data_IF_211224118508
#
_entry.id   IF_211224118508
#
_cell.length_a   1.000
_cell.length_b   1.000
_cell.length_c   1.000
_cell.angle_alpha   90.00
_cell.angle_beta   90.00
_cell.angle_gamma   90.00
#
_symmetry.space_group_name_H-M   'P 1'
#
loop_
_entity.id
_entity.type
_entity.pdbx_description
1 polymer ?
#
# COMPACT_ATOMS: atom_id res chain seq x y z
N UNK A 1 -9.96 25.04 -3.40
CA UNK A 1 -10.93 24.24 -4.23
C UNK A 1 -9.90 23.17 -5.17
N UNK A 2 -9.92 22.06 -4.84
CA UNK A 2 -8.40 21.27 -5.87
C UNK A 2 -8.63 21.03 -6.39
N UNK A 3 -9.67 21.24 -7.73
CA UNK A 3 -10.17 21.10 -8.91
C UNK A 3 -10.84 21.89 -9.13
N UNK A 4 -11.32 22.81 -10.88
CA UNK A 4 -11.99 23.70 -11.52
C UNK A 4 -12.71 23.32 -12.79
N UNK A 5 -12.70 22.07 -12.89
CA UNK A 5 -13.25 21.18 -13.76
C UNK A 5 -12.45 21.03 -15.04
N UNK A 6 -10.73 21.19 -14.61
CA UNK A 6 -9.80 20.69 -15.23
C UNK A 6 -9.61 19.10 -15.03
N UNK A 7 -9.00 18.38 -16.21
CA UNK A 7 -8.56 17.15 -15.86
C UNK A 7 -7.69 17.07 -14.97
N UNK A 8 -6.17 18.24 -14.70
CA UNK A 8 -5.32 18.36 -14.20
C UNK A 8 -6.00 18.83 -12.55
N UNK A 9 -5.19 18.44 -11.56
CA UNK A 9 -5.64 19.14 -10.20
C UNK A 9 -3.99 19.81 -10.30
N UNK A 10 -4.57 20.93 -9.79
CA UNK A 10 -2.87 22.43 -9.47
C UNK A 10 -2.31 22.04 -8.72
N UNK A 11 -2.95 21.46 -7.36
CA UNK A 11 -2.00 20.75 -6.59
C UNK A 11 -1.03 20.01 -6.76
N UNK A 12 -1.25 18.41 -7.59
CA UNK A 12 -1.19 17.42 -7.84
C UNK A 12 0.59 17.79 -8.58
N UNK A 13 -0.03 18.99 -9.94
CA UNK A 13 0.88 19.39 -10.80
C UNK A 13 2.22 19.48 -10.47
N UNK A 14 1.83 20.75 -9.18
CA UNK A 14 2.90 21.69 -8.32
C UNK A 14 4.22 20.36 -7.79
N UNK A 15 3.66 19.16 -7.34
CA UNK A 15 4.07 17.99 -6.89
C UNK A 15 4.79 17.31 -8.11
N UNK A 16 4.05 16.71 -8.70
CA UNK A 16 4.75 16.52 -9.64
C UNK A 16 5.49 17.52 -10.15
N UNK A 17 5.96 18.28 -10.74
CA UNK A 17 6.60 19.23 -11.14
C UNK A 17 8.13 19.26 -10.28
N UNK A 18 7.76 19.33 -8.87
CA UNK A 18 8.97 19.11 -7.58
C UNK A 18 9.92 17.97 -7.72
N UNK A 19 8.82 16.48 -7.95
CA UNK A 19 9.51 15.29 -7.66
C UNK A 19 9.81 14.90 -9.00
N UNK A 20 9.75 16.01 -10.42
CA UNK A 20 9.87 15.57 -11.50
C UNK A 20 11.26 16.15 -11.64
N UNK A 21 11.60 17.45 -10.64
CA UNK A 21 12.47 18.15 -10.81
C UNK A 21 14.12 17.40 -10.46
N UNK A 22 13.61 16.71 -9.03
CA UNK A 22 14.59 15.90 -8.24
C UNK A 22 15.05 14.71 -8.88
N UNK A 23 14.53 14.49 -10.08
CA UNK A 23 14.47 12.95 -10.55
C UNK A 23 14.10 12.08 -9.54
N UNK A 24 13.10 12.08 -8.50
CA UNK A 24 12.91 10.96 -8.01
C UNK A 24 11.54 10.26 -8.24
N UNK A 25 11.08 11.14 -9.36
CA UNK A 25 9.48 10.62 -10.18
C UNK A 25 10.26 11.13 -11.65
N UNK A 26 10.11 9.65 -12.63
CA UNK A 26 10.38 9.39 -13.82
C UNK A 26 9.00 10.35 -14.58
N UNK A 27 9.22 11.29 -15.53
CA UNK A 27 8.15 11.89 -16.08
C UNK A 27 7.33 11.25 -17.03
N UNK A 28 7.39 10.35 -18.02
CA UNK A 28 6.23 9.37 -18.00
C UNK A 28 5.21 9.02 -17.13
N UNK A 29 5.41 9.33 -15.60
CA UNK A 29 3.87 9.38 -14.87
C UNK A 29 3.75 10.25 -14.52
N UNK A 30 4.11 11.36 -15.22
CA UNK A 30 3.01 12.57 -14.49
C UNK A 30 1.98 12.92 -15.00
N UNK A 31 1.57 12.05 -15.91
CA UNK A 31 -0.35 12.37 -17.05
C UNK A 31 -0.82 11.88 -15.74
N UNK A 32 -0.54 10.39 -14.91
CA UNK A 32 -1.71 9.67 -14.45
C UNK A 32 -1.87 10.67 -13.10
N UNK A 33 -0.74 10.55 -12.66
CA UNK A 33 -0.22 11.66 -11.19
C UNK A 33 -0.93 12.83 -11.13
N UNK A 34 -0.73 13.84 -11.98
CA UNK A 34 -1.62 15.00 -12.09
C UNK A 34 -2.89 15.14 -12.29
N UNK A 35 -3.45 13.94 -12.89
CA UNK A 35 -4.89 13.46 -13.09
C UNK A 35 -5.72 13.07 -12.12
N UNK A 36 -4.96 11.69 -11.48
CA UNK A 36 -5.66 11.45 -10.11
C UNK A 36 -4.58 11.15 -9.15
N UNK A 37 -3.41 11.52 -8.75
CA UNK A 37 -2.33 11.04 -7.92
C UNK A 37 -1.81 9.88 -7.79
N UNK A 38 -2.61 9.06 -8.87
CA UNK A 38 -1.64 7.46 -8.64
C UNK A 38 -0.88 7.39 -10.20
N UNK A 39 -0.18 6.10 -9.98
CA UNK A 39 0.82 6.29 -10.84
C UNK A 39 1.22 4.68 -10.61
N UNK A 40 2.07 3.82 -11.75
CA UNK A 40 3.11 2.70 -11.84
C UNK A 40 4.44 3.27 -11.79
N UNK A 41 5.32 2.54 -11.07
CA UNK A 41 6.55 2.53 -10.98
C UNK A 41 7.38 1.12 -10.79
N UNK A 42 8.28 0.92 -11.69
CA UNK A 42 9.61 -0.14 -11.51
C UNK A 42 10.63 0.42 -10.26
N UNK A 43 11.18 -0.29 -9.90
CA UNK A 43 11.93 0.26 -8.52
C UNK A 43 12.69 -1.37 -8.47
N UNK A 44 13.96 -1.23 -9.14
CA UNK A 44 14.73 -2.36 -8.85
C UNK A 44 14.73 -3.75 -9.60
N UNK A 45 13.40 -3.83 -10.67
CA UNK A 45 12.88 -4.84 -11.66
C UNK A 45 11.56 -4.82 -10.92
N UNK A 46 10.80 -4.46 -9.55
CA UNK A 46 10.15 -4.43 -9.37
C UNK A 46 8.92 -3.89 -9.61
N UNK A 47 7.65 -3.94 -10.10
CA UNK A 47 6.34 -3.21 -10.51
C UNK A 47 5.82 -2.96 -9.20
N UNK A 48 5.48 -1.62 -9.18
CA UNK A 48 4.40 -1.19 -7.77
C UNK A 48 3.71 -0.19 -8.72
N UNK A 49 2.26 -0.34 -8.01
CA UNK A 49 1.07 0.52 -7.89
C UNK A 49 0.68 1.30 -6.87
N UNK A 50 0.99 2.58 -7.42
CA UNK A 50 0.97 3.36 -6.27
C UNK A 50 -0.69 4.44 -6.65
N UNK A 51 -1.34 3.48 -5.45
CA UNK A 51 -2.55 4.50 -5.41
C UNK A 51 -2.89 5.72 -4.39
N UNK A 52 -4.13 6.64 -4.85
CA UNK A 52 -4.16 7.78 -4.18
C UNK A 52 -5.82 6.87 -3.10
N UNK A 53 -5.55 6.21 -2.20
CA UNK A 53 -6.87 6.32 -1.38
C UNK A 53 -7.04 6.98 -0.50
N UNK A 54 -6.82 8.81 -0.87
CA UNK A 54 -7.49 9.87 0.15
C UNK A 54 -9.03 9.96 -0.89
N UNK A 55 -9.19 10.04 -1.75
CA UNK A 55 -10.42 10.08 -2.26
C UNK A 55 -11.80 9.04 -1.95
N UNK A 56 -10.93 7.91 -1.40
CA UNK A 56 -11.97 6.65 -0.77
C UNK A 56 -12.30 7.05 0.70
N UNK A 57 -11.66 7.93 1.43
CA UNK A 57 -11.64 7.97 2.79
C UNK A 57 -13.17 9.13 3.47
N UNK A 58 -13.70 8.27 4.06
CA UNK A 58 -15.21 8.27 4.68
C UNK A 58 -14.85 10.36 5.18
N UNK A 59 -13.66 10.39 5.09
CA UNK A 59 -13.76 12.29 6.07
C UNK A 59 -13.13 12.93 4.30
N UNK A 60 -13.17 12.72 3.46
CA UNK A 60 -12.64 13.33 2.25
C UNK A 60 -13.69 14.35 2.29
N UNK A 61 -13.76 15.50 1.48
CA UNK A 61 -14.49 16.31 1.48
C UNK A 61 -13.67 17.04 0.10
N UNK A 62 -15.21 17.96 -0.63
CA UNK A 62 -16.72 17.51 -0.58
C UNK A 62 -17.53 16.27 -0.43
N UNK A 63 -18.25 16.13 0.52
CA UNK A 63 -18.82 14.93 0.54
C UNK A 63 -19.01 14.27 -0.60
N UNK A 64 -20.02 14.72 -1.83
CA UNK A 64 -20.99 14.65 -2.60
C UNK A 64 -21.25 15.43 -3.60
N UNK A 65 -21.00 15.05 -5.15
CA UNK A 65 -20.66 14.04 -5.34
C UNK A 65 -20.09 13.15 -5.65
N UNK A 66 -19.95 11.81 -5.19
CA UNK A 66 -19.03 10.82 -5.03
C UNK A 66 -19.35 9.85 -6.14
N UNK A 67 -18.37 9.90 -7.34
CA UNK A 67 -17.94 9.16 -8.50
C UNK A 67 -18.25 7.36 -7.79
N UNK A 68 -18.04 6.75 -8.55
CA UNK A 68 -18.36 5.26 -8.09
C UNK A 68 -16.81 4.74 -8.49
N UNK A 69 -16.27 5.36 -9.42
CA UNK A 69 -14.41 5.44 -9.77
C UNK A 69 -14.07 6.74 -9.72
N UNK A 70 -13.58 7.07 -8.50
CA UNK A 70 -12.82 9.03 -8.96
C UNK A 70 -11.44 8.52 -9.71
N UNK A 71 -11.93 9.06 -10.63
CA UNK A 71 -10.15 9.56 -11.68
C UNK A 71 -10.42 8.42 -12.54
N UNK A 72 -11.14 7.15 -12.37
CA UNK A 72 -11.11 5.86 -13.52
C UNK A 72 -10.08 5.13 -12.82
N UNK A 73 -9.62 5.32 -10.90
CA UNK A 73 -8.48 4.69 -10.49
C UNK A 73 -8.56 3.13 -10.44
N UNK A 74 -9.77 2.91 -10.34
CA UNK A 74 -9.66 1.18 -10.09
C UNK A 74 -10.18 0.77 -11.98
N UNK A 75 -10.71 1.36 -12.84
CA UNK A 75 -10.20 0.83 -13.89
C UNK A 75 -8.92 0.73 -14.21
N UNK A 76 -8.21 1.78 -13.85
CA UNK A 76 -6.83 1.66 -14.44
C UNK A 76 -6.28 0.64 -13.58
N UNK A 77 -6.63 0.43 -12.23
CA UNK A 77 -6.34 -0.81 -11.41
C UNK A 77 -6.14 -1.67 -11.90
N UNK A 78 -7.54 -2.33 -12.29
CA UNK A 78 -7.49 -3.60 -13.21
C UNK A 78 -7.25 -3.53 -14.28
N UNK A 79 -6.72 -2.68 -14.91
CA UNK A 79 -5.98 -2.71 -16.07
C UNK A 79 -4.79 -3.01 -16.00
N UNK A 80 -3.99 -2.26 -15.60
CA UNK A 80 -2.55 -2.87 -14.75
C UNK A 80 -2.27 -4.41 -14.28
N UNK A 81 -3.31 -4.39 -13.74
CA UNK A 81 -3.58 -5.91 -12.90
C UNK A 81 -3.41 -7.19 -14.22
N UNK A 82 -4.57 -6.75 -14.83
CA UNK A 82 -4.49 -7.57 -16.38
C UNK A 82 -3.57 -7.82 -16.97
N UNK A 83 -2.59 -6.73 -17.06
CA UNK A 83 -1.40 -6.56 -17.73
C UNK A 83 -0.57 -7.76 -17.30
N UNK A 84 0.14 -7.24 -16.18
CA UNK A 84 0.93 -8.66 -15.05
C UNK A 84 0.48 -9.85 -15.32
N UNK A 85 -1.28 -9.59 -15.31
CA UNK A 85 -1.78 -11.62 -15.29
C UNK A 85 -0.99 -11.64 -16.80
N UNK A 86 -0.93 -10.91 -17.95
CA UNK A 86 -0.67 -11.81 -19.02
C UNK A 86 0.79 -11.41 -19.33
N UNK A 87 1.33 -10.52 -18.56
CA UNK A 87 2.66 -11.06 -19.01
C UNK A 87 3.82 -11.32 -17.83
N UNK A 88 2.74 -12.44 -16.82
CA UNK A 88 3.39 -13.44 -15.93
C UNK A 88 4.03 -12.73 -14.32
N UNK A 89 3.98 -11.08 -14.72
CA UNK A 89 4.82 -9.88 -14.05
C UNK A 89 3.95 -10.23 -12.07
N UNK A 90 4.88 -9.63 -11.43
CA UNK A 90 3.89 -9.49 -9.95
C UNK A 90 3.98 -7.89 -9.44
N UNK A 91 3.26 -7.48 -9.00
CA UNK A 91 3.06 -6.19 -8.84
C UNK A 91 2.69 -5.53 -7.19
N UNK A 92 3.44 -5.07 -6.73
CA UNK A 92 2.97 -4.27 -5.29
C UNK A 92 1.83 -3.06 -5.32
N UNK A 93 1.13 -3.21 -4.68
CA UNK A 93 0.41 -2.26 -4.42
C UNK A 93 0.35 -1.51 -3.19
N UNK A 94 0.89 -0.05 -3.68
CA UNK A 94 0.82 0.70 -1.96
C UNK A 94 0.02 1.75 -2.20
N UNK A 95 -0.21 2.35 -1.17
CA UNK A 95 -1.33 3.10 -0.56
C UNK A 95 -1.42 4.02 0.68
N UNK A 96 -2.24 4.79 0.91
CA UNK A 96 -1.92 5.63 2.36
C UNK A 96 -2.91 5.08 3.64
N UNK A 97 -3.74 5.52 2.83
CA UNK A 97 -5.02 4.72 3.86
C UNK A 97 -5.47 3.75 3.31
N UNK A 98 -5.65 2.76 4.49
CA UNK A 98 -5.90 0.91 4.17
C UNK A 98 -7.27 0.62 3.72
N UNK A 99 -8.14 0.01 3.31
CA UNK A 99 -9.25 -0.38 3.18
C UNK A 99 -9.56 -1.24 4.49
N UNK A 100 -10.78 -0.65 5.64
CA UNK A 100 -11.74 -1.65 6.09
C UNK A 100 -11.54 -0.51 7.26
N UNK A 101 -11.50 -1.14 8.33
CA UNK A 101 -11.92 -0.53 9.40
C UNK A 101 -10.48 0.05 10.18
N UNK A 102 -10.51 1.22 11.41
CA UNK A 102 -9.65 1.77 12.20
C UNK A 102 -9.54 0.83 13.14
N UNK A 103 -8.16 0.06 13.81
CA UNK A 103 -8.39 -0.77 14.78
C UNK A 103 -8.62 0.20 16.06
N UNK A 104 -8.03 0.74 16.29
CA UNK A 104 -8.17 1.72 17.71
C UNK A 104 -9.66 2.27 18.23
N UNK A 105 -10.44 2.60 17.36
CA UNK A 105 -11.27 3.83 17.54
C UNK A 105 -12.50 3.67 16.33
N UNK A 106 -12.46 1.90 15.83
CA UNK A 106 -13.60 1.03 15.22
C UNK A 106 -14.35 2.59 14.20
N UNK A 107 -13.59 3.15 13.84
CA UNK A 107 -14.25 3.18 12.82
C UNK A 107 -13.77 3.11 11.20
N UNK A 108 -14.92 3.21 10.04
CA UNK A 108 -14.67 3.23 8.45
C UNK A 108 -13.49 4.13 8.27
N UNK A 109 -12.61 3.25 7.79
CA UNK A 109 -11.64 4.45 6.84
C UNK A 109 -12.09 4.71 5.44
N UNK A 110 -12.47 3.56 5.05
CA UNK A 110 -13.03 4.52 3.02
C UNK A 110 -14.81 4.27 3.28
N UNK A 111 -15.29 4.86 2.79
CA UNK A 111 -16.85 4.38 1.99
C UNK A 111 -16.85 3.05 1.41
N UNK A 112 -18.06 2.09 1.84
CA UNK A 112 -18.35 1.02 1.80
C UNK A 112 -18.29 0.41 0.49
N UNK A 113 -18.74 1.50 -0.29
CA UNK A 113 -18.20 1.05 -1.75
C UNK A 113 -17.32 0.85 -2.14
N UNK A 114 -16.04 1.54 -1.72
CA UNK A 114 -15.22 1.70 -2.45
C UNK A 114 -14.10 0.52 -1.76
N UNK A 115 -14.33 0.05 -0.39
CA UNK A 115 -13.96 -0.99 -0.50
C UNK A 115 -14.61 -2.58 -1.01
N UNK A 116 -15.51 -2.45 -1.03
CA UNK A 116 -16.14 -3.36 -1.84
C UNK A 116 -15.90 -3.50 -3.01
N UNK A 117 -15.35 -2.17 -3.99
CA UNK A 117 -15.17 -2.26 -4.96
C UNK A 117 -13.42 -2.80 -4.89
N UNK A 118 -12.50 -2.57 -4.18
CA UNK A 118 -11.04 -3.27 -3.75
C UNK A 118 -11.15 -4.62 -3.36
N UNK A 119 -11.96 -4.93 -2.73
CA UNK A 119 -11.98 -6.50 -2.75
C UNK A 119 -11.90 -7.10 -3.84
N UNK A 120 -13.33 -6.73 -4.31
CA UNK A 120 -13.54 -7.62 -6.09
C UNK A 120 -12.38 -7.47 -6.91
N UNK A 121 -11.49 -6.50 -6.76
CA UNK A 121 -10.32 -6.41 -7.42
C UNK A 121 -8.84 -7.01 -7.15
N UNK A 122 -8.57 -6.73 -5.73
CA UNK A 122 -7.82 -7.80 -4.73
C UNK A 122 -7.67 -9.45 -4.79
N UNK A 123 -9.35 -9.75 -4.12
CA UNK A 123 -9.73 -11.32 -3.81
C UNK A 123 -10.18 -12.08 -5.79
N UNK A 124 -10.29 -10.87 -6.64
CA UNK A 124 -10.56 -12.06 -7.71
C UNK A 124 -9.18 -12.75 -8.36
N UNK A 125 -9.31 -13.65 -8.46
CA UNK A 125 -8.84 -15.20 -8.55
C UNK A 125 -7.52 -14.97 -9.92
N UNK A 126 -7.66 -14.26 -10.75
CA UNK A 126 -7.04 -13.62 -12.01
C UNK A 126 -6.40 -12.41 -11.81
N UNK A 127 -7.02 -11.30 -11.02
CA UNK A 127 -5.84 -10.23 -10.37
C UNK A 127 -5.12 -10.35 -9.26
N UNK A 128 -6.03 -11.25 -8.25
CA UNK A 128 -4.91 -11.18 -6.90
C UNK A 128 -4.30 -12.09 -7.17
N UNK A 129 -3.72 -13.05 -7.64
CA UNK A 129 -2.77 -13.99 -8.41
C UNK A 129 -1.48 -13.13 -8.58
N UNK A 130 -1.31 -11.80 -8.92
CA UNK A 130 -0.40 -11.21 -9.65
C UNK A 130 0.16 -10.23 -8.61
N UNK A 131 -0.81 -10.23 -7.31
CA UNK A 131 0.07 -9.46 -6.31
C UNK A 131 0.87 -9.59 -5.60
N UNK A 132 1.90 -9.24 -5.09
CA UNK A 132 2.95 -9.77 -4.65
C UNK A 132 3.10 -9.32 -3.52
N UNK A 133 2.54 -7.89 -3.02
CA UNK A 133 2.62 -7.33 -1.55
C UNK A 133 1.35 -6.35 -1.81
N UNK A 134 0.98 -5.71 -0.58
CA UNK A 134 0.17 -4.94 -0.27
C UNK A 134 0.28 -4.33 1.07
N UNK A 135 0.97 -2.75 0.83
CA UNK A 135 1.71 -1.99 2.05
C UNK A 135 0.66 -0.77 2.34
N UNK A 136 0.15 -0.69 3.53
CA UNK A 136 -0.21 0.79 3.43
C UNK A 136 -0.11 1.27 4.65
N UNK A 137 -0.11 2.72 5.32
CA UNK A 137 0.19 3.30 6.28
C UNK A 137 -1.32 3.90 7.06
N UNK A 138 -1.13 5.46 7.27
CA UNK A 138 -2.39 5.82 7.96
C UNK A 138 -2.58 5.83 9.47
N UNK A 139 -2.90 4.37 9.85
CA UNK A 139 -2.96 4.16 11.17
C UNK A 139 -1.72 4.32 12.22
N UNK A 140 -0.45 4.65 11.66
CA UNK A 140 0.49 4.48 12.50
C UNK A 140 0.74 3.85 13.18
N UNK A 141 0.56 2.51 13.19
CA UNK A 141 0.84 1.17 13.95
C UNK A 141 1.17 0.24 13.09
N UNK A 142 1.93 -0.74 13.74
CA UNK A 142 2.53 -2.00 13.35
C UNK A 142 1.19 -3.02 12.97
N UNK A 143 0.51 -2.76 12.04
CA UNK A 143 -0.49 -4.39 11.70
C UNK A 143 -0.33 -4.76 10.59
N UNK A 144 -1.21 -5.79 10.31
CA UNK A 144 -1.28 -6.59 9.38
C UNK A 144 -2.88 -6.61 9.24
N UNK A 145 -3.69 -7.42 8.18
CA UNK A 145 -5.20 -7.26 7.98
C UNK A 145 -4.86 -8.35 6.76
N UNK A 146 -5.84 -9.93 7.54
CA UNK A 146 -5.96 -10.98 6.97
C UNK A 146 -7.04 -10.86 5.91
N UNK A 147 -6.84 -11.82 4.43
CA UNK A 147 -8.02 -11.69 3.44
C UNK A 147 -8.43 -13.08 3.46
N UNK A 148 -9.49 -13.80 4.09
CA UNK A 148 -9.93 -14.99 3.90
C UNK A 148 -10.02 -15.29 2.81
N UNK A 149 -10.74 -14.96 1.61
CA UNK A 149 -11.09 -15.27 0.60
C UNK A 149 -10.23 -14.92 -0.53
N UNK A 150 -9.07 -14.23 -0.22
CA UNK A 150 -8.22 -13.58 -1.41
C UNK A 150 -7.55 -14.96 -1.71
N UNK A 151 -6.91 -14.95 -3.02
CA UNK A 151 -6.14 -15.70 -3.66
C UNK A 151 -4.73 -15.44 -2.84
N UNK A 152 -3.21 -16.32 -2.70
CA UNK A 152 -2.06 -16.71 -2.20
C UNK A 152 -1.31 -15.36 -2.57
N UNK A 153 -0.98 -14.61 -3.79
CA UNK A 153 -0.65 -13.35 -3.90
C UNK A 153 -1.13 -12.26 -3.16
N UNK A 154 -2.35 -12.12 -3.23
CA UNK A 154 -3.40 -10.65 -2.71
C UNK A 154 -3.37 -10.57 -1.36
N UNK A 155 -2.79 -11.15 -0.31
CA UNK A 155 -2.97 -10.76 1.20
C UNK A 155 -1.53 -11.29 1.82
N UNK A 156 -1.11 -11.03 2.99
CA UNK A 156 -2.15 -10.02 3.97
C UNK A 156 -1.92 -8.51 3.69
N UNK A 157 -2.78 -7.39 4.23
CA UNK A 157 -2.32 -6.33 3.73
C UNK A 157 -1.28 -5.81 4.80
N UNK A 158 -0.29 -5.38 4.57
CA UNK A 158 0.64 -4.51 5.66
C UNK A 158 0.62 -2.91 6.14
N UNK A 159 0.47 -3.07 7.24
CA UNK A 159 -0.02 -1.78 7.37
C UNK A 159 1.78 -1.31 8.15
N UNK A 160 2.14 -0.22 7.84
CA UNK A 160 3.75 0.25 8.88
C UNK A 160 2.72 1.23 10.13
N UNK A 161 4.02 1.51 10.87
CA UNK A 161 3.92 2.39 12.09
C UNK A 161 4.70 4.01 10.81
N UNK A 162 4.67 4.65 12.32
CA UNK A 162 4.75 5.89 11.51
C UNK A 162 6.32 6.69 12.09
N UNK A 163 6.96 7.36 11.75
CA UNK A 163 7.79 8.22 11.98
C UNK A 163 7.55 9.34 13.29
N UNK A 164 6.34 10.03 13.20
CA UNK A 164 5.90 10.80 13.76
C UNK A 164 4.92 9.88 15.44
N UNK A 165 5.42 10.40 15.94
CA UNK A 165 5.09 10.16 17.26
C UNK A 165 3.98 10.45 18.03
N UNK A 166 3.16 11.50 17.34
CA UNK A 166 2.37 11.88 17.80
C UNK A 166 0.97 10.70 18.29
N UNK A 167 1.12 9.47 17.89
CA UNK A 167 0.12 9.08 18.70
C UNK A 167 0.78 8.12 19.78
N UNK A 168 1.72 8.72 20.35
CA UNK A 168 2.34 7.89 22.09
C UNK A 168 3.01 6.43 20.90
N UNK A 169 3.79 6.53 20.21
CA UNK A 169 4.02 4.96 19.27
C UNK A 169 5.74 5.51 19.06
N UNK A 170 6.38 4.70 19.45
CA UNK A 170 7.83 5.20 18.93
C UNK A 170 8.17 5.07 17.40
N UNK A 171 8.88 6.27 17.09
CA UNK A 171 8.98 6.25 15.17
C UNK A 171 9.95 4.77 14.99
N UNK A 172 8.90 4.41 13.42
CA UNK A 172 9.24 3.30 13.34
C UNK A 172 9.35 3.39 11.26
N UNK A 173 10.53 2.19 11.36
CA UNK A 173 10.36 2.23 9.23
C UNK A 173 10.39 0.44 9.71
N UNK A 174 10.21 -0.09 8.18
CA UNK A 174 10.53 -1.62 8.16
C UNK A 174 11.48 -1.62 7.14
N UNK A 175 11.93 -2.12 7.11
CA UNK A 175 12.92 -3.06 5.77
C UNK A 175 12.25 -4.43 5.23
N UNK A 176 11.81 -4.32 4.22
CA UNK A 176 11.04 -5.15 3.62
C UNK A 176 12.04 -6.30 2.27
N UNK A 177 12.04 -7.92 2.85
CA UNK A 177 12.71 -8.52 1.96
C UNK A 177 11.52 -8.88 1.05
N UNK A 178 12.10 -9.17 -0.39
CA UNK A 178 11.73 -9.19 -1.41
C UNK A 178 12.52 -10.80 -2.44
N UNK A 179 12.26 -11.48 -2.82
CA UNK A 179 12.55 -12.08 -4.00
C UNK A 179 12.88 -11.43 -5.19
N UNK A 180 13.82 -11.12 -5.99
CA UNK A 180 13.88 -10.50 -7.36
C UNK A 180 13.17 -10.58 -8.03
N UNK A 181 13.36 -12.29 -8.23
CA UNK A 181 12.63 -13.02 -9.45
C UNK A 181 11.54 -13.17 -9.82
N UNK A 182 10.51 -13.14 -8.83
CA UNK A 182 9.04 -13.48 -8.84
C UNK A 182 8.54 -12.47 -7.93
N UNK A 183 9.24 -11.26 -7.25
CA UNK A 183 8.57 -10.20 -6.83
C UNK A 183 7.83 -10.62 -5.34
N UNK A 184 7.81 -11.99 -5.05
CA UNK A 184 7.23 -12.34 -3.60
C UNK A 184 7.89 -11.71 -2.36
N UNK A 185 7.18 -10.91 -1.52
CA UNK A 185 7.69 -10.61 0.00
C UNK A 185 7.84 -11.52 0.68
N UNK A 186 9.39 -11.82 0.94
CA UNK A 186 9.84 -12.85 1.84
C UNK A 186 9.71 -12.52 3.45
N UNK A 187 10.27 -11.41 4.10
CA UNK A 187 10.42 -11.27 5.29
C UNK A 187 10.30 -9.41 5.34
N UNK A 188 9.78 -9.18 6.74
CA UNK A 188 10.03 -7.91 7.39
C UNK A 188 10.37 -7.63 8.53
N UNK A 189 11.34 -6.98 8.62
CA UNK A 189 12.28 -6.57 10.02
C UNK A 189 11.96 -5.15 10.23
N UNK A 190 11.27 -4.85 11.66
CA UNK A 190 11.20 -3.28 12.11
C UNK A 190 12.16 -2.85 12.87
N UNK A 191 11.79 -1.33 12.60
CA UNK A 191 13.53 -1.10 13.44
C UNK A 191 12.60 0.03 14.08
N UNK A 192 12.50 1.33 15.38
CA UNK A 192 12.28 2.08 15.51
C UNK A 192 12.90 2.91 16.57
N UNK A 193 12.95 4.14 16.63
CA UNK A 193 13.69 4.99 17.63
C UNK A 193 13.30 5.01 19.51
N UNK A 194 13.83 4.46 20.02
CA UNK A 194 13.46 4.22 21.92
C UNK A 194 13.91 5.78 22.32
N UNK A 195 12.30 6.91 22.13
CA UNK A 195 12.24 8.03 23.15
C UNK A 195 12.20 8.09 24.12
N UNK A 196 11.80 7.00 24.99
CA UNK A 196 12.02 6.93 26.34
C UNK A 196 13.48 6.75 27.35
N UNK A 197 13.82 8.23 28.05
CA UNK A 197 14.97 8.33 28.48
C UNK A 197 15.96 7.97 27.77
N UNK A 198 16.09 8.63 26.52
CA UNK A 198 17.17 8.80 25.62
C UNK A 198 17.08 9.57 24.70
N UNK A 199 18.04 10.66 24.25
CA UNK A 199 18.49 11.68 23.80
C UNK A 199 19.54 12.13 22.99
N UNK A 200 19.69 12.18 21.79
CA UNK A 200 18.85 12.11 20.72
C UNK A 200 18.37 10.50 21.15
N UNK A 201 17.03 10.52 20.41
CA UNK A 201 16.66 9.35 20.53
C UNK A 201 17.52 8.41 19.34
N UNK A 202 17.41 7.31 19.66
CA UNK A 202 18.25 6.47 18.75
C UNK A 202 17.19 4.78 18.33
N UNK A 203 18.07 4.48 16.93
CA UNK A 203 17.24 3.68 16.02
C UNK A 203 18.07 2.41 16.65
N UNK A 204 17.19 1.31 16.88
CA UNK A 204 17.58 0.30 17.42
C UNK A 204 16.45 -0.60 16.27
N UNK A 205 16.41 -1.99 16.73
CA UNK A 205 16.44 -2.93 15.73
C UNK A 205 15.33 -3.55 17.08
N UNK A 206 13.73 -3.63 16.09
CA UNK A 206 12.81 -4.18 16.90
C UNK A 206 12.21 -5.91 16.75
N UNK A 207 12.23 -6.05 15.62
CA UNK A 207 11.54 -7.66 15.54
C UNK A 207 11.53 -7.86 14.08
N UNK A 208 12.52 -9.21 13.37
CA UNK A 208 12.18 -10.04 12.55
C UNK A 208 11.37 -10.95 12.44
N UNK A 209 10.21 -10.52 11.43
CA UNK A 209 9.11 -11.13 11.80
C UNK A 209 8.98 -12.29 11.46
N UNK A 210 9.46 -13.02 10.67
CA UNK A 210 10.29 -14.14 10.66
C UNK A 210 10.81 -15.54 11.85
N UNK A 211 11.77 -14.40 12.43
CA UNK A 211 11.73 -14.91 13.69
C UNK A 211 11.38 -14.85 15.02
N UNK A 212 10.13 -13.88 15.08
CA UNK A 212 9.31 -13.24 16.17
C UNK A 212 8.31 -14.69 15.85
N UNK A 213 7.74 -15.30 15.18
CA UNK A 213 6.80 -15.97 14.77
C UNK A 213 7.02 -17.51 13.70
N UNK A 214 7.67 -18.34 14.38
CA UNK A 214 8.18 -19.54 13.78
C UNK A 214 6.77 -20.43 12.93
N UNK A 215 5.96 -20.64 13.36
CA UNK A 215 4.84 -21.07 12.93
C UNK A 215 4.79 -20.78 11.45
N UNK A 216 4.58 -19.36 11.37
CA UNK A 216 4.11 -18.08 10.09
C UNK A 216 5.78 -18.68 9.00
N UNK A 217 6.77 -18.47 9.67
CA UNK A 217 8.00 -18.87 8.81
C UNK A 217 7.74 -20.22 7.98
N UNK A 218 7.48 -21.27 8.83
CA UNK A 218 7.86 -22.68 8.29
C UNK A 218 6.95 -22.24 7.45
N UNK A 219 5.20 -22.16 7.74
CA UNK A 219 4.32 -21.89 6.42
C UNK A 219 4.91 -20.98 5.45
N UNK A 220 5.52 -19.56 5.25
CA UNK A 220 6.51 -18.88 4.31
C UNK A 220 7.03 -19.81 3.84
N UNK A 221 7.84 -20.45 4.59
CA UNK A 221 9.08 -20.81 3.57
C UNK A 221 8.19 -22.30 2.78
N UNK A 222 7.27 -23.20 3.27
CA UNK A 222 6.75 -23.58 2.56
C UNK A 222 6.02 -23.17 1.04
N UNK A 223 5.62 -21.57 1.33
CA UNK A 223 4.43 -21.20 0.34
C UNK A 223 5.66 -20.56 -0.53
N UNK A 224 7.40 -20.26 -0.36
CA UNK A 224 8.22 -19.22 -1.43
C UNK A 224 7.65 -18.10 -0.71
N UNK A 225 7.46 -17.82 0.64
CA UNK A 225 7.09 -16.12 0.37
C UNK A 225 5.94 -15.99 1.76
N UNK A 226 5.49 -14.52 1.92
CA UNK A 226 4.54 -14.12 3.23
C UNK A 226 3.23 -13.96 2.27
N UNK A 227 2.74 -14.81 1.72
CA UNK A 227 1.82 -15.27 1.03
C UNK A 227 0.33 -15.43 1.93
N UNK A 228 -1.37 -15.03 1.78
CA UNK A 228 -2.06 -15.13 2.41
C UNK A 228 -2.24 -16.58 2.86
N UNK A 229 -2.12 -17.53 2.00
CA UNK A 229 -2.21 -18.62 2.25
C UNK A 229 -1.04 -18.98 3.45
N UNK A 230 -0.13 -18.58 3.89
CA UNK A 230 0.99 -18.84 4.73
C UNK A 230 0.33 -18.20 6.39
N UNK A 231 -1.23 -17.52 6.18
CA UNK A 231 -1.73 -17.32 7.51
C UNK A 231 -2.75 -17.79 7.31
N UNK A 232 -3.05 -18.63 6.72
CA UNK A 232 -4.38 -20.16 6.98
C UNK A 232 -3.92 -21.08 8.55
#
# INVERSE_FOLDING_TARGET
>A
RVTNGSAANPWLSYVADRMGASNAFPRSRLPSYIHGGFFETNVGGLMVLSINTIMYSVLHTPAEPRPADPFGQFAWLRERLEAAARMQERVWIVGHIPPGMETYGYQPLWHAQYVGEYLDIVQDARLGQVIGAQLFGHVHADEFRYLPDAPAGAGPIWLTGALSPVYRSNPSFRLVEYDASSGRLLNIQVYYAEMQGVSPPEWRFGYDLLGAYPALRDAAEARGGLTNDAFR
#
